data_IF_868717616122
#
_entry.id   IF_868717616122
#
_cell.length_a   1.000
_cell.length_b   1.000
_cell.length_c   1.000
_cell.angle_alpha   90.00
_cell.angle_beta   90.00
_cell.angle_gamma   90.00
#
_symmetry.space_group_name_H-M   'P 1'
#
loop_
_entity.id
_entity.type
_entity.pdbx_description
1 polymer ?
#
# COMPACT_ATOMS: atom_id res chain seq x y z
N UNK A 1 -1.40 -91.25 -43.27
CA UNK A 1 -1.88 -92.78 -43.53
C UNK A 1 -1.25 -92.97 -44.83
N UNK A 2 0.43 -93.68 -45.15
CA UNK A 2 1.19 -93.97 -46.17
C UNK A 2 -0.05 -95.41 -46.20
N UNK A 3 -0.67 -95.55 -47.70
CA UNK A 3 -0.73 -97.03 -47.68
C UNK A 3 0.02 -98.01 -47.83
N UNK A 4 0.23 -98.87 -47.11
CA UNK A 4 0.94 -99.95 -47.53
C UNK A 4 0.87 -100.91 -48.74
N UNK A 5 1.82 -101.09 -49.40
CA UNK A 5 1.55 -101.91 -50.64
C UNK A 5 1.32 -103.37 -50.47
N UNK A 6 0.75 -104.35 -51.01
CA UNK A 6 0.32 -105.74 -51.12
C UNK A 6 1.28 -105.98 -51.72
N UNK A 7 1.83 -106.92 -50.56
CA UNK A 7 3.11 -107.84 -51.18
C UNK A 7 2.80 -108.87 -52.52
N UNK A 8 3.41 -108.99 -53.85
CA UNK A 8 2.68 -109.76 -54.71
C UNK A 8 3.39 -111.22 -54.04
N UNK A 9 2.44 -112.27 -54.81
CA UNK A 9 2.03 -113.42 -54.79
C UNK A 9 3.73 -114.18 -55.37
N UNK A 10 4.31 -114.96 -54.73
CA UNK A 10 5.39 -115.43 -55.11
C UNK A 10 5.14 -115.97 -56.53
N UNK A 11 6.25 -116.34 -57.45
CA UNK A 11 6.75 -116.20 -58.79
C UNK A 11 6.85 -118.43 -58.54
N UNK A 12 5.95 -118.72 -59.69
CA UNK A 12 6.36 -120.47 -59.90
C UNK A 12 7.32 -120.20 -60.53
N UNK A 13 8.27 -121.58 -59.74
CA UNK A 13 9.61 -121.93 -60.08
C UNK A 13 9.64 -123.01 -61.17
N UNK A 14 9.35 -123.39 -62.38
CA UNK A 14 9.57 -124.21 -63.38
C UNK A 14 10.71 -125.46 -62.73
N UNK A 15 10.18 -126.72 -62.92
CA UNK A 15 11.19 -128.20 -62.48
C UNK A 15 12.37 -128.10 -63.77
N UNK A 16 13.52 -128.15 -62.58
CA UNK A 16 14.43 -128.45 -63.50
C UNK A 16 14.13 -129.85 -64.86
N UNK A 17 14.67 -129.99 -65.99
CA UNK A 17 15.08 -131.22 -66.52
C UNK A 17 15.05 -132.25 -66.14
N UNK A 18 14.95 -133.30 -65.81
CA UNK A 18 15.85 -134.58 -65.68
C UNK A 18 16.81 -134.61 -66.60
N UNK A 19 17.73 -135.35 -65.97
CA UNK A 19 18.82 -136.10 -66.81
C UNK A 19 18.54 -137.38 -67.73
N UNK A 20 18.38 -137.30 -68.89
CA UNK A 20 18.09 -138.45 -69.73
C UNK A 20 16.58 -138.03 -70.23
N UNK A 21 16.02 -137.05 -69.91
CA UNK A 21 14.71 -136.73 -71.15
C UNK A 21 14.65 -136.53 -72.54
N UNK A 22 14.31 -137.44 -73.40
CA UNK A 22 13.92 -137.16 -74.93
C UNK A 22 13.78 -136.15 -75.04
N UNK A 23 13.52 -134.58 -74.55
CA UNK A 23 12.90 -133.48 -74.72
C UNK A 23 13.54 -132.16 -73.48
N UNK A 24 14.39 -132.87 -73.41
CA UNK A 24 15.80 -131.82 -72.20
C UNK A 24 16.30 -130.66 -73.05
N UNK A 25 16.23 -131.08 -74.25
CA UNK A 25 16.40 -129.56 -74.50
C UNK A 25 15.56 -128.26 -74.81
N UNK A 26 14.08 -128.43 -74.95
CA UNK A 26 13.39 -128.26 -74.98
C UNK A 26 12.45 -127.37 -73.50
N UNK A 27 13.01 -128.44 -72.12
CA UNK A 27 12.30 -128.08 -71.06
C UNK A 27 13.67 -127.33 -70.86
N UNK A 28 14.82 -127.75 -70.73
CA UNK A 28 16.18 -126.78 -70.47
C UNK A 28 16.02 -125.02 -71.21
N UNK A 29 15.28 -125.19 -72.04
CA UNK A 29 14.86 -123.35 -72.75
C UNK A 29 14.14 -122.97 -72.35
N UNK A 30 12.48 -124.18 -72.02
CA UNK A 30 11.71 -123.45 -71.31
C UNK A 30 11.70 -122.75 -69.86
N UNK A 31 13.20 -123.90 -68.67
CA UNK A 31 13.15 -123.32 -67.55
C UNK A 31 13.68 -121.74 -67.67
N UNK A 32 15.24 -121.96 -68.61
CA UNK A 32 15.92 -120.64 -68.77
C UNK A 32 15.13 -119.53 -69.55
N UNK A 33 14.26 -120.03 -69.81
CA UNK A 33 13.08 -118.33 -70.46
C UNK A 33 12.39 -117.73 -69.63
N UNK A 34 11.68 -118.82 -68.47
CA UNK A 34 11.28 -118.46 -67.60
C UNK A 34 11.74 -118.11 -66.34
N UNK A 35 13.18 -118.61 -65.77
CA UNK A 35 13.83 -117.43 -65.22
C UNK A 35 14.10 -116.04 -64.83
N UNK A 36 14.32 -115.55 -66.09
CA UNK A 36 14.20 -114.14 -65.74
C UNK A 36 12.48 -113.33 -65.67
N UNK A 37 11.39 -114.19 -65.35
CA UNK A 37 10.47 -114.18 -65.44
C UNK A 37 10.24 -114.13 -63.52
N UNK A 38 10.75 -115.12 -62.85
CA UNK A 38 11.50 -115.20 -61.53
C UNK A 38 12.29 -114.51 -61.10
N UNK A 39 13.13 -114.16 -61.48
CA UNK A 39 13.90 -113.05 -60.78
C UNK A 39 12.99 -111.71 -60.87
N UNK A 40 12.67 -110.90 -61.42
CA UNK A 40 11.82 -109.84 -62.12
C UNK A 40 10.66 -109.81 -60.65
N UNK A 41 9.96 -111.13 -60.62
CA UNK A 41 8.88 -111.16 -59.16
C UNK A 41 9.26 -110.84 -57.83
N UNK A 42 10.64 -111.40 -57.90
CA UNK A 42 11.36 -111.38 -56.66
C UNK A 42 12.32 -109.80 -56.84
N UNK A 43 12.10 -109.55 -57.77
CA UNK A 43 12.90 -107.69 -57.32
C UNK A 43 11.05 -107.28 -57.16
N UNK A 44 10.46 -107.31 -57.54
CA UNK A 44 9.03 -106.53 -57.12
C UNK A 44 8.76 -107.44 -55.73
N UNK A 45 9.01 -108.27 -54.70
CA UNK A 45 8.58 -108.63 -53.80
C UNK A 45 9.76 -108.13 -52.87
N UNK A 46 10.99 -107.94 -52.93
CA UNK A 46 11.75 -106.95 -52.55
C UNK A 46 11.89 -105.77 -52.31
N UNK A 47 10.96 -105.15 -53.39
CA UNK A 47 10.72 -103.59 -53.70
C UNK A 47 9.88 -103.29 -52.96
N UNK A 48 8.48 -104.19 -52.64
CA UNK A 48 7.00 -104.08 -52.13
C UNK A 48 7.24 -104.26 -50.10
N UNK A 49 8.55 -105.60 -50.19
CA UNK A 49 8.76 -105.17 -48.85
C UNK A 49 9.52 -103.68 -48.07
N UNK A 50 10.53 -103.38 -48.76
CA UNK A 50 11.63 -102.02 -48.51
C UNK A 50 10.55 -101.16 -48.66
N UNK A 51 9.07 -100.48 -49.68
CA UNK A 51 8.39 -99.96 -49.60
C UNK A 51 7.35 -100.13 -48.28
N UNK A 52 6.93 -101.17 -47.62
CA UNK A 52 5.88 -101.49 -46.43
C UNK A 52 6.97 -101.18 -45.47
N UNK A 53 8.65 -101.23 -45.10
CA UNK A 53 9.32 -101.20 -44.24
C UNK A 53 9.82 -99.93 -44.12
N UNK A 54 9.35 -98.78 -45.29
CA UNK A 54 9.60 -97.51 -45.30
C UNK A 54 8.13 -96.91 -44.90
N UNK A 55 7.22 -97.21 -45.31
CA UNK A 55 5.81 -96.99 -44.98
C UNK A 55 5.71 -96.87 -43.15
N UNK A 56 5.81 -98.65 -42.75
CA UNK A 56 5.97 -98.89 -41.04
C UNK A 56 6.61 -97.61 -40.45
N UNK A 57 7.77 -97.10 -41.16
CA UNK A 57 8.71 -96.21 -40.24
C UNK A 57 8.63 -95.52 -40.55
N UNK A 58 7.65 -94.71 -41.72
CA UNK A 58 6.87 -93.31 -41.21
C UNK A 58 5.58 -93.16 -40.41
N UNK A 59 4.86 -94.06 -40.43
CA UNK A 59 3.87 -94.08 -39.48
C UNK A 59 3.96 -94.18 -37.84
N UNK A 60 5.05 -94.96 -37.52
CA UNK A 60 6.30 -95.00 -36.37
C UNK A 60 6.46 -93.47 -36.16
N UNK A 61 6.60 -92.68 -37.08
CA UNK A 61 7.45 -91.19 -36.77
C UNK A 61 6.23 -90.30 -36.81
N UNK A 62 5.42 -90.04 -37.26
CA UNK A 62 3.87 -90.18 -36.87
C UNK A 62 3.65 -90.15 -36.25
N UNK A 63 3.25 -91.52 -35.58
CA UNK A 63 2.85 -91.66 -34.04
C UNK A 63 3.45 -90.59 -32.80
N UNK A 64 4.79 -91.04 -33.00
CA UNK A 64 5.78 -90.23 -31.88
C UNK A 64 6.02 -88.85 -31.95
N UNK A 65 5.28 -87.94 -33.36
CA UNK A 65 5.14 -87.02 -33.68
C UNK A 65 3.86 -86.02 -32.51
N UNK A 66 2.76 -86.94 -32.79
CA UNK A 66 1.46 -86.90 -32.16
C UNK A 66 1.55 -87.36 -31.09
N UNK A 67 2.42 -88.12 -30.14
CA UNK A 67 2.72 -87.86 -28.98
C UNK A 67 3.51 -87.10 -28.19
N UNK A 68 4.15 -86.50 -28.82
CA UNK A 68 4.89 -85.12 -28.59
C UNK A 68 4.00 -84.10 -28.76
N UNK A 69 3.25 -83.69 -29.52
CA UNK A 69 2.32 -82.69 -29.74
C UNK A 69 1.07 -82.66 -28.42
N UNK A 70 0.82 -84.12 -28.03
CA UNK A 70 -0.34 -84.40 -27.29
C UNK A 70 0.56 -84.01 -25.89
N UNK A 71 1.56 -84.39 -25.61
CA UNK A 71 2.12 -83.87 -24.25
C UNK A 71 2.39 -82.31 -24.14
N UNK A 72 3.04 -81.55 -25.50
CA UNK A 72 3.01 -80.26 -24.96
C UNK A 72 1.71 -79.95 -25.03
N UNK A 73 0.41 -79.91 -25.57
CA UNK A 73 -0.83 -79.57 -25.49
C UNK A 73 -1.45 -79.81 -24.04
N UNK A 74 -0.65 -80.99 -23.53
CA UNK A 74 -1.15 -81.45 -22.14
C UNK A 74 -0.25 -80.37 -20.68
N UNK A 75 0.62 -79.87 -21.15
CA UNK A 75 1.79 -78.40 -21.04
C UNK A 75 1.16 -77.12 -20.67
N UNK A 76 0.58 -77.16 -21.87
CA UNK A 76 -0.05 -75.87 -22.24
C UNK A 76 -1.43 -76.02 -21.04
N UNK A 77 -2.29 -76.85 -21.15
CA UNK A 77 -3.30 -76.42 -20.68
C UNK A 77 -2.82 -76.46 -18.92
N UNK A 78 -2.03 -77.42 -18.14
CA UNK A 78 -1.34 -76.91 -16.89
C UNK A 78 -1.13 -75.65 -17.01
N UNK A 79 -0.63 -74.66 -17.51
CA UNK A 79 0.08 -73.44 -17.50
C UNK A 79 -1.64 -72.48 -17.45
N UNK A 80 -2.05 -73.02 -18.51
CA UNK A 80 -3.62 -72.02 -18.46
C UNK A 80 -4.13 -72.38 -17.15
N UNK A 81 -4.31 -73.88 -16.86
CA UNK A 81 -5.24 -73.56 -15.65
C UNK A 81 -5.00 -72.91 -13.92
N UNK A 82 -2.77 -72.68 -14.60
CA UNK A 82 -2.73 -72.08 -13.07
C UNK A 82 -2.54 -70.24 -13.63
N UNK A 83 -2.45 -69.86 -14.44
CA UNK A 83 -2.71 -68.65 -15.33
C UNK A 83 -4.36 -67.87 -14.99
N UNK A 84 -5.42 -68.95 -15.33
CA UNK A 84 -6.70 -69.11 -14.70
C UNK A 84 -6.55 -68.56 -12.96
N UNK A 85 -6.26 -69.62 -12.39
CA UNK A 85 -5.84 -69.72 -10.47
C UNK A 85 -5.39 -68.13 -10.30
N UNK A 86 -4.26 -67.45 -10.83
CA UNK A 86 -3.40 -66.79 -10.23
C UNK A 86 -4.87 -65.66 -10.75
N UNK A 87 -5.18 -65.74 -11.76
CA UNK A 87 -6.08 -64.56 -12.57
C UNK A 87 -7.51 -64.25 -10.98
N UNK A 88 -7.54 -65.29 -10.98
CA UNK A 88 -8.80 -65.59 -9.68
C UNK A 88 -8.71 -64.90 -8.40
N UNK A 89 -7.35 -65.29 -8.13
CA UNK A 89 -6.57 -64.74 -6.93
C UNK A 89 -6.37 -63.55 -6.92
N UNK A 90 -6.25 -63.05 -8.21
CA UNK A 90 -5.76 -61.43 -8.11
C UNK A 90 -7.62 -60.34 -8.62
N UNK A 91 -8.29 -60.85 -8.71
CA UNK A 91 -9.70 -60.44 -9.06
C UNK A 91 -10.62 -60.44 -7.41
N UNK A 92 -10.04 -61.59 -6.64
CA UNK A 92 -10.60 -62.08 -5.58
C UNK A 92 -10.10 -60.31 -4.70
N UNK A 93 -8.65 -60.15 -4.76
CA UNK A 93 -7.45 -59.24 -4.13
C UNK A 93 -8.48 -57.75 -4.76
N UNK A 94 -8.87 -57.94 -5.66
CA UNK A 94 -9.37 -56.49 -6.62
C UNK A 94 -10.67 -56.03 -5.68
N UNK A 95 -11.51 -57.11 -5.60
CA UNK A 95 -12.78 -56.97 -5.07
C UNK A 95 -12.82 -56.77 -3.36
N UNK A 96 -11.70 -57.46 -2.49
CA UNK A 96 -11.14 -57.10 -1.45
C UNK A 96 -11.31 -55.50 -1.65
N UNK A 97 -10.00 -55.40 -1.86
CA UNK A 97 -9.43 -53.55 -2.21
C UNK A 97 -10.72 -52.21 -2.19
N UNK A 98 -11.63 -52.97 -3.47
CA UNK A 98 -12.95 -52.28 -3.64
C UNK A 98 -13.50 -52.11 -2.65
N UNK A 99 -13.75 -53.00 -1.83
CA UNK A 99 -14.66 -52.92 -0.16
C UNK A 99 -14.23 -52.28 0.35
N UNK A 100 -13.10 -52.39 0.58
CA UNK A 100 -12.49 -51.28 1.61
C UNK A 100 -12.29 -49.92 1.13
N UNK A 101 -12.01 -49.59 0.15
CA UNK A 101 -12.21 -48.09 -0.78
C UNK A 101 -13.68 -47.63 -0.11
N UNK A 102 -14.84 -48.43 -0.44
CA UNK A 102 -15.97 -48.15 -0.56
C UNK A 102 -15.97 -48.01 0.79
N UNK A 103 -15.65 -48.77 1.50
CA UNK A 103 -16.32 -48.22 3.04
C UNK A 103 -15.30 -47.04 3.94
N UNK A 104 -14.12 -46.48 3.22
CA UNK A 104 -13.56 -45.55 3.64
C UNK A 104 -14.14 -44.26 3.28
N UNK A 105 -14.76 -44.48 1.52
CA UNK A 105 -15.56 -43.34 1.64
C UNK A 105 -16.88 -42.82 1.77
N UNK A 106 -17.86 -43.91 2.32
CA UNK A 106 -18.77 -43.71 3.11
C UNK A 106 -18.38 -43.62 4.70
N UNK A 107 -16.91 -43.25 5.61
CA UNK A 107 -16.45 -42.72 6.54
C UNK A 107 -16.14 -41.34 6.30
N UNK A 108 -15.50 -41.15 5.24
CA UNK A 108 -14.76 -39.87 4.68
C UNK A 108 -16.24 -38.89 4.93
N UNK A 109 -17.39 -39.48 4.22
CA UNK A 109 -18.41 -38.84 3.62
C UNK A 109 -19.33 -38.07 5.14
N UNK A 110 -18.91 -39.19 5.96
CA UNK A 110 -19.51 -39.11 7.29
C UNK A 110 -19.00 -38.23 8.15
N UNK A 111 -17.39 -37.95 8.29
CA UNK A 111 -16.55 -36.97 8.78
C UNK A 111 -16.83 -36.16 8.41
N UNK A 112 -17.10 -35.60 6.61
CA UNK A 112 -17.34 -34.63 6.27
C UNK A 112 -18.90 -33.67 6.47
N UNK A 113 -19.67 -34.56 6.47
CA UNK A 113 -21.19 -34.26 7.06
C UNK A 113 -21.05 -33.71 8.73
N UNK A 114 -19.75 -34.20 9.45
CA UNK A 114 -19.82 -34.12 10.98
C UNK A 114 -19.31 -32.50 11.00
N UNK A 115 -18.38 -32.18 9.93
CA UNK A 115 -17.42 -30.97 10.28
C UNK A 115 -18.58 -29.64 8.92
N UNK A 116 -18.72 -30.21 7.64
CA UNK A 116 -19.60 -29.21 7.16
C UNK A 116 -21.43 -29.22 7.17
N UNK A 117 -21.75 -28.45 7.81
CA UNK A 117 -22.97 -28.64 8.60
C UNK A 117 -23.96 -27.71 7.28
N UNK A 118 -23.13 -27.06 6.03
CA UNK A 118 -24.25 -26.70 5.11
C UNK A 118 -24.99 -25.35 5.38
N UNK A 119 -25.58 -24.91 4.45
CA UNK A 119 -26.46 -23.60 4.77
C UNK A 119 -27.13 -23.60 6.19
N UNK A 120 -27.11 -23.06 6.85
CA UNK A 120 -28.43 -22.57 7.81
C UNK A 120 -28.84 -21.40 8.37
N UNK A 121 -29.99 -21.49 8.59
CA UNK A 121 -30.51 -20.00 9.15
C UNK A 121 -30.56 -19.65 10.71
N UNK A 122 -29.98 -20.87 11.45
CA UNK A 122 -29.62 -19.76 12.98
C UNK A 122 -28.41 -21.41 12.89
N UNK A 123 -27.99 -20.56 14.29
CA UNK A 123 -27.03 -21.80 14.77
C UNK A 123 -27.01 -23.30 15.26
N UNK A 124 -26.49 -24.38 14.54
CA UNK A 124 -27.22 -25.50 14.88
C UNK A 124 -26.46 -25.83 16.28
N UNK A 125 -27.26 -27.07 17.52
CA UNK A 125 -26.72 -27.98 18.14
C UNK A 125 -26.36 -28.89 17.75
N UNK A 126 -26.47 -29.41 16.71
CA UNK A 126 -26.11 -31.20 16.59
C UNK A 126 -25.58 -30.84 14.84
N UNK A 127 -24.82 -31.84 14.67
CA UNK A 127 -24.35 -32.26 13.28
C UNK A 127 -25.66 -32.64 12.08
N UNK A 128 -24.82 -32.93 11.29
CA UNK A 128 -26.27 -33.22 10.27
C UNK A 128 -26.34 -35.17 10.50
N UNK A 129 -25.48 -35.43 11.01
CA UNK A 129 -25.84 -36.90 12.03
C UNK A 129 -26.73 -37.01 13.30
N UNK A 130 -27.06 -36.05 13.59
CA UNK A 130 -27.84 -35.45 15.10
C UNK A 130 -27.04 -36.23 16.42
N UNK A 131 -25.70 -36.15 16.50
CA UNK A 131 -24.48 -36.05 17.46
C UNK A 131 -23.95 -35.03 17.67
N UNK A 132 -23.50 -34.98 18.81
CA UNK A 132 -22.45 -33.66 19.03
C UNK A 132 -21.93 -32.92 18.29
N UNK A 133 -21.83 -31.44 18.26
CA UNK A 133 -21.13 -30.44 17.39
C UNK A 133 -19.46 -30.94 17.72
N UNK A 134 -18.84 -31.06 16.36
CA UNK A 134 -17.10 -31.68 16.46
C UNK A 134 -16.68 -30.12 16.77
N UNK A 135 -15.40 -29.88 16.96
CA UNK A 135 -14.58 -29.12 17.07
C UNK A 135 -14.19 -28.71 15.32
N UNK A 136 -13.92 -27.29 15.05
CA UNK A 136 -14.13 -26.54 13.46
C UNK A 136 -15.49 -27.19 12.74
N UNK A 137 -16.50 -27.83 13.53
CA UNK A 137 -17.87 -27.63 12.32
C UNK A 137 -18.00 -26.68 12.25
N UNK A 138 -19.11 -26.34 10.82
CA UNK A 138 -19.16 -25.05 10.31
C UNK A 138 -20.17 -25.05 9.37
N UNK A 139 -20.84 -23.92 9.00
CA UNK A 139 -21.50 -23.76 8.56
C UNK A 139 -21.79 -22.14 7.97
N UNK A 140 -22.89 -22.04 6.50
CA UNK A 140 -23.02 -21.19 6.03
C UNK A 140 -24.38 -20.09 6.42
N UNK A 141 -24.02 -18.77 7.04
CA UNK A 141 -25.19 -18.63 7.65
C UNK A 141 -26.67 -17.82 6.62
N UNK A 142 -27.38 -18.47 6.46
CA UNK A 142 -28.46 -18.00 5.70
C UNK A 142 -29.67 -17.23 5.94
N UNK A 143 -29.96 -16.51 6.93
CA UNK A 143 -30.77 -16.22 7.90
C UNK A 143 -31.01 -14.59 7.54
N UNK A 144 -31.78 -14.06 7.68
CA UNK A 144 -32.29 -12.33 8.06
C UNK A 144 -31.21 -11.83 8.76
N UNK A 145 -29.94 -12.40 9.59
CA UNK A 145 -29.38 -11.27 10.23
C UNK A 145 -28.27 -10.53 9.19
N UNK A 146 -28.62 -9.17 9.26
CA UNK A 146 -27.73 -8.79 7.78
C UNK A 146 -25.72 -8.23 8.61
N UNK A 147 -25.82 -8.73 9.87
CA UNK A 147 -24.35 -8.83 9.87
C UNK A 147 -23.77 -10.56 9.80
N UNK A 148 -24.51 -11.69 9.72
CA UNK A 148 -24.11 -12.80 9.58
C UNK A 148 -24.44 -13.35 7.97
N UNK A 149 -25.57 -12.49 7.20
CA UNK A 149 -26.00 -13.30 6.05
C UNK A 149 -24.71 -13.30 4.74
N UNK A 150 -24.24 -14.59 4.57
CA UNK A 150 -23.41 -14.94 3.61
C UNK A 150 -22.08 -15.38 4.58
N UNK A 151 -21.68 -14.85 5.91
CA UNK A 151 -20.66 -15.32 6.78
C UNK A 151 -20.87 -17.13 6.86
N UNK A 152 -19.59 -17.15 6.63
CA UNK A 152 -18.93 -18.15 7.72
C UNK A 152 -18.68 -19.01 8.86
N UNK A 153 -19.61 -19.58 9.64
CA UNK A 153 -19.22 -19.61 11.17
C UNK A 153 -18.75 -20.95 11.60
N UNK A 154 -17.96 -20.99 12.53
CA UNK A 154 -17.32 -22.52 12.72
C UNK A 154 -17.24 -22.56 14.53
N UNK A 155 -17.61 -23.97 14.95
CA UNK A 155 -18.22 -24.16 16.39
C UNK A 155 -16.55 -24.46 16.74
N UNK A 156 -16.20 -23.23 17.84
CA UNK A 156 -14.96 -23.75 18.88
C UNK A 156 -14.68 -24.33 19.88
N UNK A 157 -16.28 -25.15 20.39
CA UNK A 157 -16.44 -26.38 21.41
C UNK A 157 -17.10 -25.51 22.14
N UNK A 158 -17.78 -24.14 21.86
CA UNK A 158 -18.62 -23.40 23.09
C UNK A 158 -19.23 -22.31 22.61
N UNK A 159 -19.23 -21.94 21.32
CA UNK A 159 -19.83 -21.52 20.72
C UNK A 159 -19.52 -21.21 19.08
N UNK A 160 -20.50 -20.38 18.43
CA UNK A 160 -20.73 -20.56 16.84
C UNK A 160 -19.41 -19.17 16.65
N UNK A 161 -18.20 -18.81 16.16
CA UNK A 161 -17.73 -18.37 15.98
C UNK A 161 -17.25 -17.55 14.16
N UNK A 162 -17.45 -15.80 13.63
CA UNK A 162 -17.21 -16.18 12.43
C UNK A 162 -15.98 -16.78 11.98
N UNK A 163 -15.72 -17.06 10.96
CA UNK A 163 -14.69 -17.67 10.44
C UNK A 163 -13.91 -15.96 9.84
N UNK A 164 -12.67 -16.64 9.45
CA UNK A 164 -12.01 -15.31 8.50
C UNK A 164 -12.56 -14.80 6.82
N UNK A 165 -13.46 -14.29 7.65
CA UNK A 165 -14.25 -13.73 6.08
C UNK A 165 -15.11 -12.15 6.61
N UNK A 166 -15.28 -11.30 5.74
CA UNK A 166 -14.74 -10.15 6.20
C UNK A 166 -15.10 -9.66 7.17
N UNK A 167 -13.93 -9.97 8.22
CA UNK A 167 -12.73 -9.22 9.44
C UNK A 167 -13.79 -7.57 9.73
N UNK A 168 -14.80 -6.74 9.61
CA UNK A 168 -14.89 -5.72 9.95
C UNK A 168 -14.20 -4.81 10.70
N UNK A 169 -13.13 -4.78 10.06
CA UNK A 169 -11.48 -3.65 10.45
C UNK A 169 -10.22 -4.76 10.29
N UNK A 170 -10.30 -5.36 9.45
CA UNK A 170 -8.60 -5.99 9.06
C UNK A 170 -7.76 -6.16 7.93
N UNK A 171 -8.70 -6.08 6.52
CA UNK A 171 -8.80 -6.24 5.45
C UNK A 171 -8.66 -5.37 4.43
N UNK A 172 -7.58 -4.70 4.29
CA UNK A 172 -7.50 -3.56 3.44
C UNK A 172 -8.53 -3.53 2.12
N UNK A 173 -9.71 -2.58 1.92
CA UNK A 173 -10.11 -2.60 0.85
C UNK A 173 -9.82 -2.82 -0.24
N UNK A 174 -9.50 -3.14 -1.72
CA UNK A 174 -9.36 -3.30 -2.42
C UNK A 174 -9.80 -2.28 -3.54
N UNK A 175 -10.92 -2.01 -3.47
CA UNK A 175 -11.73 -0.42 -3.67
C UNK A 175 -12.22 0.45 -3.03
N UNK A 176 -11.58 1.26 -2.12
CA UNK A 176 -11.75 2.42 -1.67
C UNK A 176 -12.72 2.41 -0.56
N UNK A 177 -12.10 1.85 0.68
CA UNK A 177 -13.01 1.99 2.17
C UNK A 177 -12.42 2.69 3.13
N UNK A 178 -12.85 3.47 4.22
CA UNK A 178 -12.63 4.38 4.79
C UNK A 178 -12.45 3.65 6.41
N UNK A 179 -11.12 3.86 6.75
CA UNK A 179 -10.72 2.96 8.50
C UNK A 179 -11.53 3.95 9.29
N UNK A 180 -12.63 3.35 10.33
CA UNK A 180 -13.34 4.20 11.28
C UNK A 180 -12.10 4.31 13.08
N UNK A 181 -10.87 3.50 12.50
CA UNK A 181 -10.06 3.18 13.74
C UNK A 181 -8.69 4.03 13.34
N UNK A 182 -7.35 3.73 14.52
CA UNK A 182 -6.26 4.06 13.89
C UNK A 182 -5.62 2.96 13.40
N UNK A 183 -4.83 3.27 12.40
CA UNK A 183 -4.09 2.02 11.60
C UNK A 183 -2.60 2.44 12.77
N UNK A 184 -1.69 1.04 12.79
CA UNK A 184 -0.93 0.94 13.59
C UNK A 184 0.11 0.04 13.24
N UNK A 185 1.17 0.43 12.41
CA UNK A 185 2.31 -0.14 11.97
C UNK A 185 3.26 -0.47 12.79
N UNK A 186 4.20 -2.16 12.40
CA UNK A 186 5.09 -2.24 13.30
C UNK A 186 6.43 -1.38 13.59
N UNK A 187 7.22 -1.62 14.69
CA UNK A 187 7.95 -0.69 15.11
C UNK A 187 9.47 -0.52 13.86
N UNK A 188 9.65 0.84 13.50
CA UNK A 188 10.49 1.29 12.17
C UNK A 188 9.84 0.72 10.66
N UNK A 189 8.51 0.97 10.74
CA UNK A 189 7.95 1.01 9.35
C UNK A 189 8.05 2.31 8.62
N UNK A 190 8.66 2.15 7.26
CA UNK A 190 9.06 3.26 6.49
C UNK A 190 7.72 3.49 5.83
N UNK A 191 8.36 4.77 4.92
CA UNK A 191 7.21 5.81 4.63
C UNK A 191 5.99 4.80 3.29
N UNK A 192 6.98 4.02 2.68
CA UNK A 192 6.63 2.74 1.59
C UNK A 192 5.51 2.08 2.45
N UNK A 193 6.10 1.10 3.45
CA UNK A 193 4.86 0.10 4.80
C UNK A 193 3.76 1.19 5.28
N UNK A 194 4.06 2.13 5.67
CA UNK A 194 3.25 2.61 6.56
C UNK A 194 3.28 4.51 6.06
N UNK A 195 1.96 4.89 5.34
CA UNK A 195 2.79 6.42 5.72
C UNK A 195 2.49 6.90 6.96
N UNK A 196 3.31 8.14 7.13
CA UNK A 196 3.36 8.68 8.29
C UNK A 196 2.79 9.81 8.39
N UNK A 197 2.37 10.28 9.80
CA UNK A 197 1.59 11.37 9.47
C UNK A 197 2.01 13.00 9.14
N UNK A 198 3.61 12.86 8.97
CA UNK A 198 4.22 13.49 8.80
C UNK A 198 4.43 13.73 7.27
N UNK A 199 3.54 12.97 5.68
CA UNK A 199 3.41 12.59 4.45
C UNK A 199 2.17 12.79 4.14
N UNK A 200 1.49 13.37 4.89
CA UNK A 200 -0.07 13.67 5.13
C UNK A 200 -0.49 15.09 5.60
N UNK A 201 0.49 15.85 5.86
CA UNK A 201 -0.05 16.90 5.76
C UNK A 201 0.49 18.11 5.10
N UNK A 202 -0.19 18.89 4.08
CA UNK A 202 -0.04 19.54 2.99
C UNK A 202 1.32 20.06 3.39
N UNK A 203 2.34 20.49 2.71
CA UNK A 203 3.59 21.03 2.96
C UNK A 203 3.39 22.51 2.81
N UNK A 204 2.38 23.11 1.42
CA UNK A 204 1.87 24.00 0.62
C UNK A 204 0.84 24.50 1.33
N UNK A 205 0.90 25.39 2.01
CA UNK A 205 -0.36 26.38 1.93
C UNK A 205 -1.19 26.75 1.50
N UNK A 206 -2.51 26.76 1.70
CA UNK A 206 -3.48 27.23 0.38
C UNK A 206 -3.49 28.62 0.18
N UNK A 207 -3.16 28.91 -1.45
CA UNK A 207 -3.47 29.95 -1.90
C UNK A 207 -4.66 30.62 -2.22
N UNK A 208 -4.81 32.30 -2.28
CA UNK A 208 -5.66 32.58 -2.07
C UNK A 208 -5.35 34.28 -2.64
N UNK A 209 -6.59 34.22 -4.07
CA UNK A 209 -6.19 36.05 -4.48
C UNK A 209 -7.01 36.85 -3.77
N UNK A 210 -7.16 38.21 -4.12
CA UNK A 210 -7.97 39.81 -3.24
C UNK A 210 -9.16 38.91 -3.73
N UNK A 211 -9.91 37.96 -4.60
CA UNK A 211 -11.17 37.56 -5.28
C UNK A 211 -12.18 37.54 -3.76
N UNK A 212 -11.09 36.65 -2.63
CA UNK A 212 -11.52 35.53 -1.57
C UNK A 212 -11.28 36.91 -0.47
N UNK A 213 -12.49 37.09 0.17
CA UNK A 213 -11.97 38.14 1.33
C UNK A 213 -11.78 36.79 2.45
N UNK A 214 -11.09 37.48 3.58
CA UNK A 214 -10.11 36.55 4.44
C UNK A 214 -11.00 36.02 5.70
N UNK A 215 -11.88 36.34 5.64
CA UNK A 215 -13.25 35.99 6.06
C UNK A 215 -14.01 34.80 5.79
N UNK A 216 -13.41 34.32 4.61
CA UNK A 216 -13.81 33.30 3.72
C UNK A 216 -12.33 31.92 4.23
N UNK A 217 -11.59 32.30 4.87
CA UNK A 217 -10.28 31.36 5.17
C UNK A 217 -10.93 29.90 5.78
N UNK A 218 -10.29 28.83 5.33
CA UNK A 218 -10.81 27.60 5.72
C UNK A 218 -10.07 27.72 7.06
N UNK A 219 -11.55 27.12 8.05
CA UNK A 219 -10.69 26.77 9.58
C UNK A 219 -10.09 25.95 9.85
N UNK A 220 -9.31 26.09 10.99
CA UNK A 220 -8.61 25.24 10.86
C UNK A 220 -7.13 24.84 10.36
N UNK A 221 -6.74 25.67 9.31
CA UNK A 221 -5.64 25.76 8.54
C UNK A 221 -4.82 27.07 8.49
N UNK A 222 -3.64 26.54 7.79
CA UNK A 222 -2.78 28.00 7.25
C UNK A 222 -3.12 28.42 6.16
N UNK A 223 -3.21 29.44 5.39
CA UNK A 223 -3.75 30.32 4.03
C UNK A 223 -2.99 31.21 3.50
N UNK A 224 -2.30 31.52 2.49
CA UNK A 224 -1.70 32.35 1.87
C UNK A 224 -2.75 33.71 0.89
N UNK A 225 -2.71 35.01 1.60
CA UNK A 225 -3.27 35.94 0.20
C UNK A 225 -2.68 36.79 0.35
N UNK A 226 -2.13 36.99 -1.31
CA UNK A 226 -1.60 37.81 -2.25
C UNK A 226 -2.33 38.18 -3.28
N UNK A 227 -1.29 39.57 -3.41
CA UNK A 227 -2.10 40.33 -4.63
C UNK A 227 -1.14 41.72 -4.84
N UNK A 228 -1.05 41.76 -6.45
CA UNK A 228 -0.18 42.79 -6.59
C UNK A 228 -0.69 44.23 -7.01
N UNK A 229 -1.56 44.26 -7.25
CA UNK A 229 -2.91 45.74 -7.42
C UNK A 229 -3.78 46.38 -5.96
N UNK A 230 -3.61 45.70 -5.18
CA UNK A 230 -3.91 46.40 -4.33
C UNK A 230 -5.04 45.26 -2.80
N UNK A 231 -5.37 46.01 -1.99
CA UNK A 231 -5.58 44.99 -0.87
C UNK A 231 -7.37 44.20 -0.92
N UNK A 232 -7.43 43.25 -0.69
CA UNK A 232 -8.55 42.31 -0.55
C UNK A 232 -9.99 43.00 -0.02
N UNK A 233 -11.03 42.81 -0.03
CA UNK A 233 -12.23 43.64 0.45
C UNK A 233 -11.95 43.68 2.01
N UNK A 234 -12.02 42.59 3.00
CA UNK A 234 -11.46 42.63 4.35
C UNK A 234 -10.13 42.43 4.92
N UNK A 235 -8.95 42.84 4.21
CA UNK A 235 -7.69 43.01 4.68
C UNK A 235 -7.46 43.73 6.02
N UNK A 236 -6.08 43.67 6.75
CA UNK A 236 -6.38 44.26 7.57
C UNK A 236 -5.95 45.73 7.11
N UNK A 237 -5.14 45.99 6.59
CA UNK A 237 -4.36 47.32 5.63
C UNK A 237 -4.49 47.12 4.60
N UNK A 238 -5.00 48.29 4.06
CA UNK A 238 -5.57 49.21 2.52
C UNK A 238 -4.39 50.02 1.93
N UNK A 239 -3.90 50.38 2.47
CA UNK A 239 -4.40 52.28 2.04
C UNK A 239 -2.71 52.48 1.52
N UNK A 240 -1.40 51.83 1.99
CA UNK A 240 -0.28 52.25 1.26
C UNK A 240 0.68 51.21 1.04
N UNK A 241 0.01 49.75 0.13
CA UNK A 241 1.18 48.97 -0.54
C UNK A 241 0.14 48.74 -1.80
N UNK A 242 1.19 48.47 -2.96
CA UNK A 242 0.54 48.37 -4.21
C UNK A 242 0.44 46.56 -4.36
N UNK A 243 1.12 46.54 -3.10
CA UNK A 243 1.44 44.50 -3.17
C UNK A 243 1.63 44.23 -1.64
N UNK A 244 0.42 42.84 -1.79
CA UNK A 244 0.24 42.94 -0.19
C UNK A 244 0.27 40.69 -0.55
N UNK A 245 0.72 40.84 0.88
CA UNK A 245 1.30 39.39 1.08
C UNK A 245 0.78 39.00 3.22
N UNK A 246 0.09 37.93 2.72
CA UNK A 246 -0.41 37.93 4.14
C UNK A 246 -0.89 36.50 4.62
N UNK A 247 -0.11 35.91 5.68
CA UNK A 247 -0.43 34.47 5.90
C UNK A 247 -1.54 34.65 6.90
N UNK A 248 -2.67 33.96 6.91
CA UNK A 248 -3.75 33.76 7.73
C UNK A 248 -4.16 32.93 8.16
N UNK A 249 -4.25 32.41 9.75
CA UNK A 249 -4.56 31.70 10.57
C UNK A 249 -6.24 31.34 10.85
N UNK A 250 -6.88 30.66 10.93
CA UNK A 250 -8.88 30.50 11.38
C UNK A 250 -9.08 29.85 12.26
N UNK A 251 -9.19 29.98 13.98
CA UNK A 251 -9.72 28.99 14.88
C UNK A 251 -11.08 29.49 14.62
N UNK A 252 -11.68 28.26 14.94
CA UNK A 252 -13.14 28.35 15.75
C UNK A 252 -13.45 27.34 16.75
N UNK A 253 -14.79 27.65 16.93
CA UNK A 253 -15.48 26.95 18.02
C UNK A 253 -17.09 26.54 17.10
N UNK A 254 -16.39 25.84 16.24
CA UNK A 254 -17.88 25.25 15.30
C UNK A 254 -18.53 26.27 14.53
N UNK A 255 -18.22 27.27 14.02
CA UNK A 255 -18.41 27.98 12.59
C UNK A 255 -19.28 29.11 13.44
N UNK A 256 -19.26 29.36 14.99
CA UNK A 256 -20.51 30.51 15.48
C UNK A 256 -18.90 31.59 16.09
N UNK A 257 -18.44 31.08 16.91
CA UNK A 257 -17.23 31.91 17.11
C UNK A 257 -15.70 31.54 16.74
N UNK A 258 -15.14 32.79 16.24
CA UNK A 258 -13.81 32.30 15.30
C UNK A 258 -12.97 33.47 15.79
N UNK A 259 -11.88 33.47 15.64
CA UNK A 259 -10.63 34.13 15.43
C UNK A 259 -9.65 33.89 14.61
N UNK A 260 -9.65 35.35 13.91
CA UNK A 260 -8.04 34.86 12.87
C UNK A 260 -7.10 36.37 13.04
N UNK A 261 -6.29 35.79 12.74
CA UNK A 261 -4.66 35.97 12.53
C UNK A 261 -4.22 36.44 11.36
N UNK A 262 -3.91 37.71 11.13
CA UNK A 262 -3.47 37.94 9.43
C UNK A 262 -1.93 38.51 9.65
N UNK A 263 -0.94 37.51 9.49
CA UNK A 263 0.80 38.16 9.66
C UNK A 263 1.10 39.04 7.88
N UNK A 264 1.79 39.83 8.05
CA UNK A 264 2.48 40.29 6.95
C UNK A 264 3.91 40.04 5.94
N UNK A 265 3.88 39.02 5.30
CA UNK A 265 5.31 38.63 5.63
C UNK A 265 5.60 39.03 4.14
N UNK A 266 5.63 39.67 3.27
CA UNK A 266 6.29 40.45 1.70
C UNK A 266 7.61 41.25 3.03
N UNK A 267 8.43 41.42 2.83
CA UNK A 267 9.65 42.33 2.87
C UNK A 267 10.07 43.70 2.24
N UNK A 268 10.43 44.49 2.74
CA UNK A 268 10.68 46.11 2.42
C UNK A 268 9.52 46.72 2.35
N UNK A 269 8.88 46.41 3.18
CA UNK A 269 7.52 47.34 3.76
C UNK A 269 7.56 47.68 4.59
N UNK A 270 6.90 48.82 5.23
CA UNK A 270 7.05 49.39 6.86
C UNK A 270 5.81 48.51 7.19
N UNK A 271 4.97 47.52 6.62
CA UNK A 271 4.17 46.52 7.28
C UNK A 271 4.72 45.14 7.46
N UNK A 272 6.09 44.85 7.11
CA UNK A 272 6.87 43.49 7.28
C UNK A 272 7.07 43.23 8.55
N UNK A 273 6.66 41.87 8.82
CA UNK A 273 5.94 40.92 10.17
C UNK A 273 5.00 41.54 11.09
N UNK A 274 4.20 42.54 10.44
CA UNK A 274 2.80 42.68 11.36
C UNK A 274 1.78 42.25 11.63
N UNK A 275 1.23 42.03 12.41
CA UNK A 275 0.36 40.96 13.12
C UNK A 275 -0.79 41.88 13.17
N UNK A 276 -1.80 41.19 13.14
CA UNK A 276 -3.38 42.06 13.09
C UNK A 276 -4.07 40.40 13.14
N UNK A 277 -4.88 40.90 14.48
CA UNK A 277 -6.32 40.09 14.92
C UNK A 277 -7.26 40.07 14.95
N UNK A 278 -8.68 39.51 14.39
CA UNK A 278 -9.58 40.01 14.46
C UNK A 278 -10.69 38.46 15.01
N UNK A 279 -11.86 38.98 15.97
CA UNK A 279 -12.63 37.92 16.10
C UNK A 279 -14.13 37.85 15.60
N UNK A 280 -14.84 36.66 15.34
CA UNK A 280 -16.34 37.03 14.61
C UNK A 280 -17.19 36.56 15.81
N UNK A 281 -17.96 37.41 15.88
CA UNK A 281 -19.19 37.59 17.05
C UNK A 281 -20.75 37.24 16.42
N UNK A 282 -20.45 35.72 16.13
CA UNK A 282 -21.68 35.26 16.07
C UNK A 282 -21.67 35.01 14.30
N UNK A 283 -22.35 36.46 13.88
CA UNK A 283 -22.35 36.30 12.29
C UNK A 283 -21.69 37.06 11.80
N UNK A 284 -21.08 38.38 12.32
CA UNK A 284 -20.15 39.55 12.39
C UNK A 284 -18.77 39.29 12.17
N UNK A 285 -17.53 39.33 11.35
CA UNK A 285 -16.56 39.69 12.10
C UNK A 285 -15.99 41.35 12.43
N UNK A 286 -14.73 41.45 13.46
CA UNK A 286 -14.75 42.53 14.31
C UNK A 286 -14.21 43.40 13.38
N UNK A 287 -13.64 44.73 13.60
CA UNK A 287 -12.57 45.05 12.90
C UNK A 287 -11.20 44.44 13.01
N UNK A 288 -10.48 44.83 12.63
CA UNK A 288 -8.70 44.20 12.69
C UNK A 288 -8.33 45.09 13.87
N UNK A 289 -7.81 44.42 14.67
CA UNK A 289 -6.79 45.35 15.67
C UNK A 289 -5.38 44.96 15.25
N UNK A 290 -4.35 45.85 15.49
CA UNK A 290 -2.67 45.10 15.04
C UNK A 290 -2.25 45.10 15.92
N UNK A 291 -1.82 43.82 16.23
CA UNK A 291 -0.61 43.57 17.87
C UNK A 291 0.56 44.10 17.53
N UNK A 292 0.62 45.11 18.99
CA UNK A 292 1.72 45.30 19.25
C UNK A 292 3.09 44.45 19.04
N UNK A 293 4.38 45.19 18.05
CA UNK A 293 5.21 44.57 17.84
C UNK A 293 6.36 45.39 17.98
N UNK A 294 7.78 45.03 18.54
CA UNK A 294 8.74 45.84 18.49
C UNK A 294 9.13 47.25 17.80
N UNK A 295 8.58 47.20 16.45
CA UNK A 295 8.54 47.65 15.16
C UNK A 295 7.81 49.44 15.75
N UNK A 296 6.25 48.78 17.14
CA UNK A 296 5.75 49.45 18.17
C UNK A 296 6.80 50.21 19.19
N UNK A 297 7.63 49.67 19.67
CA UNK A 297 8.38 49.95 20.50
C UNK A 297 9.59 50.50 20.39
N UNK A 298 10.17 51.52 19.34
CA UNK A 298 11.25 52.52 18.79
C UNK A 298 11.01 53.57 19.40
N UNK A 299 11.81 54.25 20.06
CA UNK A 299 11.63 55.53 20.15
C UNK A 299 11.58 56.46 18.69
N UNK A 300 10.43 57.31 19.07
CA UNK A 300 10.67 57.79 17.58
C UNK A 300 11.09 58.66 17.70
N UNK A 301 11.70 59.38 16.88
CA UNK A 301 12.58 60.37 16.65
C UNK A 301 12.15 61.15 15.59
N UNK A 302 11.65 62.44 16.02
CA UNK A 302 10.79 63.75 15.27
C UNK A 302 12.19 64.45 14.73
N UNK A 303 12.09 64.93 13.46
CA UNK A 303 13.13 65.61 12.80
C UNK A 303 12.69 66.91 12.56
N UNK A 304 13.00 68.42 12.66
CA UNK A 304 12.52 69.47 12.49
C UNK A 304 13.02 70.71 12.40
N UNK A 305 12.68 71.66 11.77
CA UNK A 305 14.09 72.94 11.58
C UNK A 305 13.38 74.05 12.21
N UNK A 306 13.87 74.98 12.78
CA UNK A 306 12.84 76.33 13.38
C UNK A 306 12.68 77.14 12.46
N UNK A 307 13.47 76.94 10.94
CA UNK A 307 13.83 77.74 9.93
C UNK A 307 14.29 78.97 9.97
N UNK A 308 14.78 79.89 9.00
CA UNK A 308 15.69 80.68 8.44
C UNK A 308 14.85 81.98 8.39
N UNK A 309 15.73 83.62 9.46
CA UNK A 309 15.11 84.59 8.74
C UNK A 309 15.06 85.57 9.97
N UNK A 310 15.02 87.20 9.84
CA UNK A 310 15.32 87.83 11.05
C UNK A 310 13.39 87.84 11.47
N UNK A 311 12.84 87.84 12.87
CA UNK A 311 11.40 88.15 13.34
C UNK A 311 11.68 87.21 14.60
N UNK A 312 10.30 87.19 15.37
CA UNK A 312 10.04 87.01 16.66
C UNK A 312 10.30 85.49 16.46
N UNK A 313 10.72 85.12 18.11
CA UNK A 313 10.88 83.66 18.27
C UNK A 313 9.96 82.59 17.65
N UNK A 314 10.77 81.64 17.08
CA UNK A 314 9.86 80.69 16.37
C UNK A 314 9.23 79.42 17.38
N UNK A 315 7.98 79.42 17.54
CA UNK A 315 7.14 78.64 18.31
C UNK A 315 7.82 77.43 18.23
N UNK A 316 8.02 76.22 19.09
CA UNK A 316 8.43 74.61 18.95
C UNK A 316 7.34 73.89 19.66
N UNK A 317 6.66 73.33 19.49
CA UNK A 317 5.60 72.35 20.75
C UNK A 317 6.27 71.03 20.84
N UNK A 318 6.81 70.43 22.03
CA UNK A 318 7.37 69.50 22.45
C UNK A 318 6.13 68.36 22.55
N UNK A 319 5.98 67.88 22.04
CA UNK A 319 4.77 66.44 21.83
C UNK A 319 4.99 64.84 21.73
N UNK A 320 4.96 64.48 23.03
CA UNK A 320 5.64 63.13 23.04
C UNK A 320 4.47 62.20 22.13
N UNK A 321 3.08 62.56 21.34
CA UNK A 321 2.57 62.12 20.64
C UNK A 321 2.92 62.16 19.22
N UNK A 322 4.20 62.54 19.03
CA UNK A 322 4.55 62.99 17.65
C UNK A 322 5.56 62.32 17.46
N UNK A 323 6.55 61.85 18.87
CA UNK A 323 7.44 61.33 18.92
C UNK A 323 8.52 61.49 20.27
N UNK A 324 9.18 60.53 21.00
CA UNK A 324 9.88 60.64 22.19
C UNK A 324 11.31 61.45 22.16
N UNK A 325 11.54 60.91 20.92
CA UNK A 325 12.76 62.35 20.65
C UNK A 325 12.33 63.58 19.71
N UNK A 326 12.68 64.82 19.70
CA UNK A 326 12.64 65.93 19.23
C UNK A 326 13.90 66.13 18.66
N UNK A 327 14.65 65.90 17.50
CA UNK A 327 16.18 66.48 17.09
C UNK A 327 15.54 67.61 16.14
N UNK A 328 15.50 68.73 16.80
CA UNK A 328 15.49 69.86 16.22
C UNK A 328 16.59 70.49 15.64
N UNK A 329 16.94 70.97 14.56
CA UNK A 329 17.76 72.09 14.12
C UNK A 329 17.19 73.23 13.97
N UNK A 330 18.11 74.28 15.01
CA UNK A 330 18.16 75.61 15.52
C UNK A 330 18.80 76.54 14.75
N UNK A 331 18.44 77.05 13.65
CA UNK A 331 18.69 78.33 12.84
C UNK A 331 18.53 79.73 13.03
N UNK A 332 17.85 79.41 14.36
CA UNK A 332 16.76 80.86 14.73
C UNK A 332 16.64 80.97 16.09
N UNK A 333 16.17 82.46 16.71
CA UNK A 333 15.88 82.77 18.04
C UNK A 333 14.59 81.27 18.60
N UNK A 334 14.67 80.80 19.06
CA UNK A 334 13.78 79.07 19.19
C UNK A 334 12.68 79.63 20.73
N UNK A 335 11.91 79.33 20.77
CA UNK A 335 10.84 78.81 22.33
C UNK A 335 10.41 77.95 21.92
N UNK A 336 10.23 77.21 23.63
CA UNK A 336 9.92 76.05 23.43
C UNK A 336 8.75 75.92 24.36
N UNK A 337 7.84 75.09 24.01
CA UNK A 337 6.35 75.18 24.70
C UNK A 337 6.13 73.24 24.79
N UNK A 338 5.58 73.14 26.11
CA UNK A 338 5.10 71.52 26.18
C UNK A 338 3.72 71.38 25.71
N UNK A 339 3.66 70.32 24.75
CA UNK A 339 2.58 69.50 24.31
C UNK A 339 2.09 68.43 24.98
N UNK A 340 2.67 67.75 26.39
CA UNK A 340 2.04 66.94 26.87
C UNK A 340 0.86 66.57 27.51
N UNK A 341 -0.05 65.51 27.50
CA UNK A 341 -1.05 65.21 27.55
C UNK A 341 -1.54 64.78 29.35
N UNK A 342 -0.32 63.94 29.80
CA UNK A 342 -0.60 63.66 30.99
C UNK A 342 0.66 62.93 31.97
N UNK A 343 0.84 62.85 32.86
CA UNK A 343 1.44 63.10 33.97
C UNK A 343 2.16 61.24 33.49
N UNK A 344 3.48 61.30 33.26
CA UNK A 344 4.69 59.79 32.78
C UNK A 344 4.51 59.99 31.23
N UNK A 345 4.33 61.33 30.71
CA UNK A 345 4.64 61.66 29.32
C UNK A 345 6.57 62.16 29.54
N UNK A 346 6.83 61.96 28.39
CA UNK A 346 8.48 62.09 28.37
C UNK A 346 8.48 62.35 27.04
N UNK A 347 9.70 63.41 27.07
CA UNK A 347 10.13 63.85 25.62
C UNK A 347 11.78 64.35 26.05
N UNK A 348 12.28 63.43 25.09
CA UNK A 348 13.85 64.02 24.61
C UNK A 348 14.05 65.56 23.54
N UNK A 349 14.62 66.15 23.98
CA UNK A 349 14.83 67.14 23.20
C UNK A 349 16.27 67.21 22.81
N UNK A 350 16.85 67.50 21.34
CA UNK A 350 17.80 67.41 20.92
C UNK A 350 17.99 68.54 20.24
N UNK A 351 18.76 69.65 20.47
CA UNK A 351 19.10 70.96 19.49
C UNK A 351 20.23 71.11 19.16
N UNK A 352 20.17 71.09 17.48
CA UNK A 352 21.55 71.19 16.95
C UNK A 352 21.59 72.50 16.41
N UNK A 353 22.40 73.12 17.24
CA UNK A 353 22.88 74.84 16.60
C UNK A 353 23.34 75.04 15.22
N UNK A 354 22.81 75.54 14.40
CA UNK A 354 23.51 75.46 13.07
C UNK A 354 23.25 76.65 12.65
N UNK A 355 24.42 77.36 12.15
CA UNK A 355 24.82 78.79 11.55
C UNK A 355 25.01 79.92 12.74
N UNK A 356 24.93 79.52 13.81
CA UNK A 356 25.48 80.26 15.03
C UNK A 356 24.83 79.69 16.63
N UNK A 357 25.15 80.80 17.64
CA UNK A 357 24.70 79.99 19.28
C UNK A 357 23.48 80.76 19.02
N UNK A 358 22.50 80.28 18.41
CA UNK A 358 21.17 81.16 18.43
C UNK A 358 20.25 80.82 20.01
N UNK A 359 19.74 82.21 20.47
CA UNK A 359 18.75 82.44 21.92
C UNK A 359 17.68 80.99 21.67
N UNK A 360 17.71 80.49 23.00
CA UNK A 360 16.39 79.78 22.89
C UNK A 360 16.09 79.83 24.86
N UNK A 361 14.68 79.68 24.55
CA UNK A 361 13.80 79.87 25.99
C UNK A 361 12.36 79.35 25.82
N UNK A 362 12.62 78.57 26.64
CA UNK A 362 11.28 77.83 27.66
C UNK A 362 10.14 78.47 27.81
N UNK A 363 8.76 77.35 27.65
CA UNK A 363 7.83 77.81 28.49
C UNK A 363 7.74 77.25 30.13
N UNK A 364 7.25 78.56 30.92
CA UNK A 364 7.27 78.51 32.43
C UNK A 364 6.69 77.39 33.08
N UNK A 365 6.40 76.18 32.55
CA UNK A 365 5.71 75.42 33.02
C UNK A 365 7.29 74.27 33.05
N UNK A 366 7.87 74.71 31.93
CA UNK A 366 9.33 73.72 31.98
C UNK A 366 10.08 74.54 32.71
N UNK A 367 10.49 73.25 33.69
CA UNK A 367 11.37 73.65 34.74
C UNK A 367 12.99 73.05 34.82
N UNK A 368 13.98 74.02 34.40
CA UNK A 368 15.37 73.65 34.94
C UNK A 368 15.24 73.29 36.54
N UNK A 369 16.25 71.96 36.69
CA UNK A 369 16.73 71.86 38.24
C UNK A 369 17.13 73.28 39.25
N UNK A 370 17.19 73.44 40.14
CA UNK A 370 17.14 75.01 41.04
C UNK A 370 18.69 74.60 40.73
N UNK A 371 19.61 75.72 40.83
CA UNK A 371 20.75 75.96 40.28
C UNK A 371 21.60 75.33 39.40
N UNK A 372 20.74 74.77 38.61
CA UNK A 372 20.85 74.34 36.88
C UNK A 372 20.68 75.15 35.66
N UNK A 373 21.91 75.87 34.53
CA UNK A 373 21.03 76.63 34.39
C UNK A 373 21.27 75.96 32.48
N UNK A 374 20.70 75.84 31.41
CA UNK A 374 20.99 75.67 30.05
C UNK A 374 22.56 75.52 30.43
N UNK A 375 23.00 74.10 29.43
CA UNK A 375 24.52 74.40 29.15
C UNK A 375 25.61 75.58 28.02
N UNK A 376 26.40 76.28 28.55
CA UNK A 376 26.62 76.64 27.01
C UNK A 376 27.22 76.26 25.66
N UNK A 377 26.72 76.60 25.27
CA UNK A 377 27.09 75.87 23.77
C UNK A 377 27.38 77.00 22.52
N UNK A 378 28.08 76.58 21.52
CA UNK A 378 28.33 77.42 20.20
C UNK A 378 27.57 76.67 19.01
N UNK A 379 27.88 77.11 17.97
CA UNK A 379 27.56 77.00 16.67
C UNK A 379 27.95 75.26 16.32
N UNK A 380 27.55 74.81 15.40
CA UNK A 380 27.86 73.20 15.17
C UNK A 380 27.65 71.74 16.50
N UNK A 381 27.05 72.24 17.62
CA UNK A 381 26.58 71.51 19.00
C UNK A 381 25.60 71.13 18.99
N UNK A 382 25.18 69.90 19.42
CA UNK A 382 23.93 69.57 20.22
C UNK A 382 23.71 69.46 21.33
N UNK A 383 22.63 70.41 22.23
CA UNK A 383 22.30 70.18 23.13
C UNK A 383 21.30 68.95 23.59
N UNK A 384 21.30 68.33 24.62
CA UNK A 384 20.38 67.20 25.26
C UNK A 384 19.75 67.81 26.42
N UNK A 385 18.32 67.99 26.30
CA UNK A 385 17.59 68.17 27.43
C UNK A 385 16.11 67.32 27.54
N UNK A 386 16.02 66.34 28.49
CA UNK A 386 15.11 65.42 28.77
C UNK A 386 13.51 66.12 29.37
N UNK A 387 12.60 65.83 29.15
CA UNK A 387 11.58 66.51 30.03
C UNK A 387 10.58 65.74 30.40
N UNK A 388 10.29 65.48 31.43
CA UNK A 388 8.87 64.38 32.04
C UNK A 388 8.46 65.23 32.98
N UNK A 389 7.19 64.82 32.78
CA UNK A 389 5.77 65.04 33.29
C UNK A 389 5.65 64.60 34.59
N UNK A 390 5.93 65.06 35.78
CA UNK A 390 6.14 64.59 36.87
C UNK A 390 5.31 64.66 37.62
N UNK A 391 4.84 65.85 37.90
CA UNK A 391 3.58 66.51 38.94
C UNK A 391 2.71 67.30 37.79
N UNK A 392 1.60 67.51 38.53
CA UNK A 392 0.43 68.41 38.18
C UNK A 392 1.05 70.08 37.69
N UNK A 393 0.86 70.54 37.17
CA UNK A 393 1.69 72.00 36.29
C UNK A 393 3.17 71.99 36.42
N UNK A 394 3.78 71.20 36.36
CA UNK A 394 5.07 71.46 36.36
C UNK A 394 5.46 70.45 35.50
N UNK A 395 6.98 70.67 34.72
CA UNK A 395 7.55 69.56 33.19
C UNK A 395 8.88 69.65 33.95
N UNK A 396 9.55 68.52 34.42
CA UNK A 396 11.01 68.67 34.98
C UNK A 396 11.77 68.24 34.14
N UNK A 397 13.09 69.13 34.16
CA UNK A 397 14.06 68.99 32.81
C UNK A 397 15.27 68.77 33.54
N UNK A 398 15.38 67.14 32.54
CA UNK A 398 16.90 66.62 32.73
C UNK A 398 18.27 67.30 31.68
N UNK A 399 19.21 67.79 31.71
CA UNK A 399 20.15 67.86 30.95
C UNK A 399 21.14 67.24 31.14
N UNK A 400 21.06 66.51 29.55
CA UNK A 400 21.88 64.98 29.38
C UNK A 400 23.32 66.28 29.24
N UNK A 401 23.37 67.40 28.86
CA UNK A 401 25.12 68.04 28.16
C UNK A 401 24.85 68.55 26.96
N UNK A 402 26.46 68.44 26.48
CA UNK A 402 26.55 69.84 25.39
C UNK A 402 27.86 68.29 24.26
N UNK A 403 27.20 67.79 23.45
CA UNK A 403 27.97 67.00 22.34
C UNK A 403 28.45 67.85 21.01
N UNK A 404 29.14 67.55 21.13
CA UNK A 404 29.45 68.00 19.10
C UNK A 404 28.56 67.30 18.06
N UNK A 405 27.95 67.95 17.22
CA UNK A 405 26.89 68.11 16.12
C UNK A 405 27.33 66.86 15.20
#
# INVERSE_FOLDING_TARGET
MSLIPEIPAAPFVPLYPALGSLNFNQEAYAYGTAMPGVTTRLREIAAACRECALAAREDAMSAEASRMLSAQQADQAMSYRNQAANSATAAAGSASTASTHASNAVGAYTQMQALYLGAKTSNPVKDNQGNALQLGAWYTYVGTDPALKGVWLWWDGTGWNPGIGPVVGTLMPKSGGKFTGYASGPEGATGEQFPQAQEVVPRAVRYYDKSIPMSAAPVGTVCFFESTDGGGMDWPYKTNVTIHGWLVETWDRGGVRSMQEATFTLSGFAATGAKFRRYKHDTGWSAWARELSDLDFRERVVSAYTGVGPGAAKLYYLDPKVGSIHHVIVEYNTHFAAAFRDIGDQVTLRMQFYGGAWPVSFNSDLRFPVGASMPTYTAGQIVTVTFIWTRAGYIDAFVAGVHTA
#
